data_IF_970795404883
#
_entry.id   IF_970795404883
#
_cell.length_a   1.000
_cell.length_b   1.000
_cell.length_c   1.000
_cell.angle_alpha   90.00
_cell.angle_beta   90.00
_cell.angle_gamma   90.00
#
_symmetry.space_group_name_H-M   'P 1'
#
loop_
_entity.id
_entity.type
_entity.pdbx_description
1 polymer ?
#
# COMPACT_ATOMS: atom_id res chain seq x y z
N UNK A 1 -49.71 -33.15 2.23
CA UNK A 1 -48.16 -33.25 1.44
C UNK A 1 -47.86 -32.12 1.99
N UNK A 2 -47.32 -31.36 3.60
CA UNK A 2 -47.08 -30.02 3.70
C UNK A 2 -45.44 -29.63 3.72
N UNK A 3 -45.63 -28.94 2.59
CA UNK A 3 -44.40 -28.42 2.06
C UNK A 3 -43.60 -27.97 2.75
N UNK A 4 -42.50 -28.64 3.32
CA UNK A 4 -41.37 -28.12 4.65
C UNK A 4 -40.11 -27.91 3.39
N UNK A 5 -40.38 -26.57 2.77
CA UNK A 5 -39.34 -25.97 1.66
C UNK A 5 -38.89 -24.07 2.49
N UNK A 6 -38.88 -24.08 3.45
CA UNK A 6 -38.47 -22.46 3.82
C UNK A 6 -37.73 -22.72 4.77
N UNK A 7 -36.69 -23.24 5.36
CA UNK A 7 -35.92 -23.37 5.99
C UNK A 7 -34.57 -22.70 5.15
N UNK A 8 -34.83 -21.76 4.15
CA UNK A 8 -33.67 -20.87 3.88
C UNK A 8 -32.82 -20.12 5.15
N UNK A 9 -31.55 -20.53 5.38
CA UNK A 9 -30.46 -20.58 6.62
C UNK A 9 -30.60 -18.44 6.24
N UNK A 10 -31.23 -17.83 7.58
CA UNK A 10 -30.67 -16.78 7.69
C UNK A 10 -29.17 -16.55 7.31
N UNK A 11 -28.48 -16.43 6.39
CA UNK A 11 -27.15 -16.31 6.53
C UNK A 11 -27.34 -15.01 7.28
N UNK A 12 -26.25 -14.71 8.67
CA UNK A 12 -26.06 -13.95 9.39
C UNK A 12 -25.46 -12.66 8.52
N UNK A 13 -25.97 -11.31 8.19
CA UNK A 13 -25.11 -10.36 7.41
C UNK A 13 -24.87 -9.55 8.37
N UNK A 14 -23.37 -10.02 7.88
CA UNK A 14 -21.94 -9.29 8.71
C UNK A 14 -22.44 -7.62 8.70
N UNK A 15 -22.59 -6.93 9.91
CA UNK A 15 -22.76 -6.09 9.64
C UNK A 15 -22.27 -5.05 8.63
N UNK A 16 -21.93 -4.21 7.35
CA UNK A 16 -21.20 -3.72 6.70
C UNK A 16 -21.00 -2.09 7.65
N UNK A 17 -19.30 -2.28 8.40
CA UNK A 17 -19.40 -0.51 8.64
C UNK A 17 -18.94 0.36 7.85
N UNK A 18 -20.64 0.69 7.21
CA UNK A 18 -20.35 1.49 6.44
C UNK A 18 -20.35 3.02 6.68
N UNK A 19 -20.15 3.36 8.05
CA UNK A 19 -20.60 4.93 8.66
C UNK A 19 -18.80 5.19 8.89
N UNK A 20 -18.03 3.81 9.58
CA UNK A 20 -16.99 4.89 9.94
C UNK A 20 -15.35 4.07 9.00
N UNK A 21 -15.52 3.56 8.41
CA UNK A 21 -14.80 3.09 6.88
C UNK A 21 -13.91 4.09 6.42
N UNK A 22 -14.52 5.08 5.92
CA UNK A 22 -14.28 6.38 4.96
C UNK A 22 -13.39 7.16 6.19
N UNK A 23 -13.25 7.27 7.00
CA UNK A 23 -12.37 7.69 8.19
C UNK A 23 -11.30 7.36 8.40
N UNK A 24 -11.29 5.87 8.46
CA UNK A 24 -10.03 5.56 8.44
C UNK A 24 -9.29 5.46 6.98
N UNK A 25 -9.94 4.95 5.63
CA UNK A 25 -9.19 5.14 4.85
C UNK A 25 -8.44 6.77 4.37
N UNK A 26 -9.23 7.53 4.77
CA UNK A 26 -8.68 9.45 4.59
C UNK A 26 -7.63 9.11 5.37
N UNK A 27 -7.55 8.40 6.87
CA UNK A 27 -6.15 8.40 7.64
C UNK A 27 -5.23 7.51 7.17
N UNK A 28 -5.67 6.17 6.81
CA UNK A 28 -4.64 5.66 6.05
C UNK A 28 -3.69 5.65 4.87
N UNK A 29 -4.61 6.73 3.99
CA UNK A 29 -4.00 7.44 3.24
C UNK A 29 -3.09 8.70 2.85
N UNK A 30 -3.50 9.31 4.32
CA UNK A 30 -2.87 10.08 4.99
C UNK A 30 -1.26 9.82 5.59
N UNK A 31 -1.66 8.89 6.04
CA UNK A 31 -0.02 7.87 6.70
C UNK A 31 0.21 7.49 5.82
N UNK A 32 -0.18 7.08 4.18
CA UNK A 32 0.88 6.65 3.42
C UNK A 32 1.38 7.82 2.90
N UNK A 33 0.83 8.67 2.26
CA UNK A 33 2.01 9.92 1.90
C UNK A 33 2.69 10.43 2.69
N UNK A 34 2.44 10.55 3.90
CA UNK A 34 3.70 11.06 5.00
C UNK A 34 5.04 9.87 5.13
N UNK A 35 4.22 8.84 4.70
CA UNK A 35 5.44 7.44 4.94
C UNK A 35 6.08 7.58 3.54
N UNK A 36 5.76 7.68 2.11
CA UNK A 36 6.13 8.16 0.64
C UNK A 36 6.81 9.49 0.86
N UNK A 37 6.72 10.55 1.45
CA UNK A 37 7.26 11.50 2.00
C UNK A 37 8.75 11.01 2.86
N UNK A 38 8.17 11.04 3.94
CA UNK A 38 9.69 10.63 4.65
C UNK A 38 10.26 9.49 3.51
N UNK A 39 10.49 8.58 2.91
CA UNK A 39 11.07 8.03 2.25
C UNK A 39 12.06 8.65 1.38
N UNK A 40 11.40 9.65 0.13
CA UNK A 40 11.80 10.70 -0.61
C UNK A 40 12.84 11.01 0.21
N UNK A 41 12.09 12.00 1.50
CA UNK A 41 13.48 12.48 2.36
C UNK A 41 14.72 11.76 2.37
N UNK A 42 14.62 10.37 3.19
CA UNK A 42 15.93 9.72 3.40
C UNK A 42 16.49 9.44 2.29
N UNK A 43 15.87 9.14 1.22
CA UNK A 43 16.70 8.86 -0.18
C UNK A 43 17.16 10.04 -0.79
N UNK A 44 16.75 11.52 -0.58
CA UNK A 44 17.50 12.22 -1.00
C UNK A 44 18.75 13.00 -0.47
N UNK A 45 18.31 12.57 1.15
CA UNK A 45 20.09 12.32 2.30
C UNK A 45 20.94 11.43 1.68
N UNK A 46 20.39 10.01 1.07
CA UNK A 46 21.51 9.07 1.76
C UNK A 46 21.82 8.54 -0.42
N UNK A 47 21.77 9.72 -1.01
CA UNK A 47 21.93 9.59 -2.59
C UNK A 47 23.13 9.37 -2.97
N UNK A 48 24.15 8.99 -2.06
CA UNK A 48 25.28 8.53 -2.16
C UNK A 48 25.00 6.88 -2.07
N UNK A 49 24.24 6.39 -1.80
CA UNK A 49 24.12 4.98 -1.51
C UNK A 49 22.92 3.42 -2.79
N UNK A 50 22.88 4.79 -4.04
CA UNK A 50 22.04 4.08 -4.53
C UNK A 50 22.63 4.43 -5.89
N UNK A 51 22.59 3.25 -6.68
CA UNK A 51 22.88 3.18 -8.29
C UNK A 51 21.62 4.22 -9.21
N UNK A 52 22.26 5.59 -9.61
CA UNK A 52 20.91 5.96 -10.67
C UNK A 52 21.57 6.75 -11.81
N UNK A 53 20.90 6.80 -12.83
CA UNK A 53 20.53 7.29 -13.88
C UNK A 53 20.60 8.98 -13.60
N UNK A 54 21.23 9.82 -14.14
CA UNK A 54 21.07 11.00 -13.85
C UNK A 54 19.51 11.71 -14.14
N UNK A 55 19.08 11.83 -12.92
CA UNK A 55 17.60 13.05 -12.79
C UNK A 55 18.05 13.79 -11.95
N UNK A 56 16.50 14.26 -11.44
CA UNK A 56 16.23 14.94 -10.37
C UNK A 56 15.78 14.41 -8.82
N UNK A 57 16.95 14.25 -7.74
CA UNK A 57 16.58 13.16 -6.58
C UNK A 57 15.53 12.95 -6.21
N UNK A 58 14.36 13.85 -6.42
CA UNK A 58 12.97 13.35 -5.72
C UNK A 58 12.32 12.92 -6.53
N UNK A 59 12.56 12.78 -8.09
CA UNK A 59 11.86 11.99 -8.84
C UNK A 59 12.07 10.80 -8.83
N UNK A 60 13.66 10.33 -8.59
CA UNK A 60 14.01 8.87 -8.63
C UNK A 60 14.02 8.16 -6.87
N UNK A 61 13.39 9.02 -6.38
CA UNK A 61 13.21 8.54 -5.01
C UNK A 61 12.09 7.87 -4.90
N UNK A 62 10.63 8.45 -5.62
CA UNK A 62 9.36 8.66 -5.71
C UNK A 62 9.20 7.51 -6.38
N UNK A 63 9.95 7.74 -7.64
CA UNK A 63 9.84 6.41 -8.63
C UNK A 63 10.40 5.22 -7.53
N UNK A 64 11.97 4.48 -7.16
CA UNK A 64 11.77 3.93 -6.31
C UNK A 64 10.67 3.70 -5.75
N UNK A 65 9.81 4.45 -4.31
CA UNK A 65 9.31 3.94 -3.47
C UNK A 65 7.58 3.66 -4.47
N UNK A 66 7.45 3.98 -5.65
CA UNK A 66 5.91 3.61 -6.39
C UNK A 66 6.18 2.13 -6.68
N UNK A 67 7.84 1.79 -7.45
CA UNK A 67 8.11 0.68 -7.74
C UNK A 67 8.19 -0.42 -7.42
N UNK A 68 8.55 0.06 -5.94
CA UNK A 68 9.02 -0.98 -4.86
C UNK A 68 7.64 -1.65 -3.98
N UNK A 69 6.71 -0.23 -3.90
CA UNK A 69 5.57 -0.78 -3.31
C UNK A 69 4.40 -1.25 -4.10
N UNK A 70 4.53 -1.27 -5.29
CA UNK A 70 3.63 -1.91 -6.23
C UNK A 70 4.16 -3.04 -6.95
N UNK A 71 5.19 -3.66 -5.92
CA UNK A 71 5.95 -4.65 -6.54
C UNK A 71 6.26 -4.82 -8.03
N UNK A 72 6.67 -4.01 -8.56
CA UNK A 72 6.77 -3.74 -9.87
C UNK A 72 8.49 -4.54 -10.02
N UNK A 73 9.00 -3.69 -9.23
CA UNK A 73 10.39 -3.90 -8.95
C UNK A 73 11.50 -3.73 -10.24
N UNK A 74 11.50 -3.08 -11.29
CA UNK A 74 12.49 -3.02 -12.34
C UNK A 74 13.95 -3.05 -12.31
N UNK A 75 14.41 -2.82 -11.15
CA UNK A 75 15.50 -3.08 -10.56
C UNK A 75 16.78 -2.34 -11.03
N UNK A 76 16.29 -0.73 -12.08
CA UNK A 76 16.76 0.13 -12.64
C UNK A 76 17.85 0.80 -11.20
N UNK A 77 16.78 1.08 -10.26
CA UNK A 77 17.32 1.98 -9.18
C UNK A 77 17.67 0.74 -7.93
N UNK A 78 18.54 0.57 -7.30
CA UNK A 78 18.54 -0.45 -6.33
C UNK A 78 19.40 -0.03 -5.22
N UNK A 79 19.13 -0.41 -4.13
CA UNK A 79 19.74 -0.13 -2.43
C UNK A 79 21.11 -1.11 -3.21
N UNK A 80 22.62 -0.28 -3.15
CA UNK A 80 23.73 -0.84 -3.03
C UNK A 80 24.16 -0.97 -1.86
N UNK A 81 23.93 -0.13 -1.01
CA UNK A 81 24.93 -0.67 0.32
C UNK A 81 23.27 -1.69 1.28
N UNK A 82 24.32 -2.32 2.20
CA UNK A 82 23.89 -3.50 3.41
C UNK A 82 22.50 -2.68 4.16
N UNK A 83 23.11 -1.52 4.38
CA UNK A 83 22.49 -0.30 5.44
C UNK A 83 20.72 -0.40 4.80
N UNK A 84 21.16 0.20 3.32
CA UNK A 84 20.22 0.76 2.27
C UNK A 84 19.22 -0.23 1.94
N UNK A 85 19.92 -1.94 1.63
CA UNK A 85 18.65 -2.91 1.60
C UNK A 85 18.09 -3.39 2.50
N UNK A 86 18.10 -3.83 4.30
CA UNK A 86 17.64 -3.63 5.46
C UNK A 86 16.29 -2.50 5.27
N UNK A 87 17.09 -0.98 5.05
CA UNK A 87 15.47 -0.55 5.52
C UNK A 87 14.65 -0.28 4.18
N UNK A 88 15.04 -0.55 2.85
CA UNK A 88 13.79 -1.02 1.82
C UNK A 88 13.27 -2.76 2.32
N UNK A 89 13.73 -3.59 2.55
CA UNK A 89 12.71 -4.51 3.16
C UNK A 89 12.45 -3.97 4.23
N UNK A 90 12.44 -4.10 5.25
CA UNK A 90 11.42 -2.91 6.45
C UNK A 90 10.10 -2.33 5.65
N UNK A 91 10.86 -1.37 4.65
CA UNK A 91 10.04 -0.35 3.73
C UNK A 91 8.62 -1.01 3.49
N UNK A 92 9.14 -2.28 2.38
CA UNK A 92 8.09 -3.23 1.87
C UNK A 92 6.81 -3.78 2.44
N UNK A 93 7.64 -4.54 3.80
CA UNK A 93 6.79 -4.91 5.13
C UNK A 93 5.66 -4.23 5.07
N UNK A 94 6.21 -2.51 5.49
CA UNK A 94 5.18 -1.97 5.95
C UNK A 94 3.91 -1.13 4.62
N UNK A 95 5.04 -1.09 3.45
CA UNK A 95 4.01 -0.79 2.27
C UNK A 95 3.47 -1.29 2.00
N UNK A 96 3.87 -2.43 2.08
CA UNK A 96 2.46 -3.61 1.10
C UNK A 96 1.27 -3.74 2.59
N UNK A 97 1.16 -3.90 3.47
CA UNK A 97 -0.01 -3.67 4.81
C UNK A 97 -1.01 -2.72 3.84
N UNK A 98 -0.53 -1.55 3.82
CA UNK A 98 -0.86 -0.11 3.04
C UNK A 98 -1.58 -0.59 1.89
N UNK A 99 -1.07 -1.12 0.95
CA UNK A 99 -1.60 -1.30 -0.42
C UNK A 99 -2.84 -2.35 -0.78
N UNK A 100 -2.38 -3.76 0.68
CA UNK A 100 -3.32 -4.49 0.43
C UNK A 100 -4.96 -3.42 1.28
N UNK A 101 -4.61 -2.67 2.30
CA UNK A 101 -6.19 -1.61 2.94
C UNK A 101 -6.53 -1.29 2.25
N UNK A 102 -6.10 -1.04 1.29
CA UNK A 102 -6.77 0.18 -0.21
C UNK A 102 -7.33 -0.78 -1.00
N UNK A 103 -6.85 -1.89 -1.68
CA UNK A 103 -6.96 -2.55 -2.17
C UNK A 103 -8.35 -3.40 -1.98
N UNK A 104 -8.71 -4.09 -0.91
CA UNK A 104 -10.07 -4.06 0.25
C UNK A 104 -10.85 -3.03 -0.08
N UNK A 105 -10.45 -1.64 0.32
CA UNK A 105 -11.31 -0.11 0.25
C UNK A 105 -11.90 -0.37 -1.17
N UNK A 106 -10.85 -0.46 -2.24
CA UNK A 106 -11.55 -0.86 -3.77
C UNK A 106 -12.74 -1.96 -4.15
N UNK A 107 -12.08 -3.00 -3.43
CA UNK A 107 -13.08 -4.16 -3.80
C UNK A 107 -14.01 -3.98 -3.08
N UNK A 108 -14.56 -3.41 -1.83
CA UNK A 108 -15.55 -3.35 -1.39
C UNK A 108 -16.48 -2.00 -2.17
N UNK A 109 -15.76 -1.44 -2.32
CA UNK A 109 -16.63 -0.03 -3.27
C UNK A 109 -17.20 -0.68 -4.37
N UNK A 110 -16.40 -1.04 -5.45
CA UNK A 110 -16.91 -2.17 -6.35
C UNK A 110 -18.13 -3.30 -6.26
N UNK A 111 -17.70 -3.70 -5.24
CA UNK A 111 -19.19 -4.84 -4.49
C UNK A 111 -20.18 -4.27 -4.50
N UNK A 112 -20.35 -2.79 -4.32
CA UNK A 112 -21.38 -1.73 -2.95
C UNK A 112 -22.18 -1.16 -4.65
N UNK A 113 -21.40 -1.43 -6.31
CA UNK A 113 -21.78 -1.04 -7.43
C UNK A 113 -23.00 -1.19 -7.81
#
# INVERSE_FOLDING_TARGET
MAVMRDLKPKTAQVPKPQSQTSSIIKQVVLLLVMYLALNVVIYSFNKDKFSRMETHPVVDALYFCIVTMCTIGYGDIAPETPLAKVFSCVFVLVGFGFIDILLSGVVNYVLDL
#
